data_IF_763801046911
#
_entry.id   IF_763801046911
#
_cell.length_a   1.000
_cell.length_b   1.000
_cell.length_c   1.000
_cell.angle_alpha   90.00
_cell.angle_beta   90.00
_cell.angle_gamma   90.00
#
_symmetry.space_group_name_H-M   'P 1'
#
loop_
_entity.id
_entity.type
_entity.pdbx_description
1 polymer ?
#
# COMPACT_ATOMS: atom_id res chain seq x y z
N UNK A 1 6.13 5.39 4.19
CA UNK A 1 5.69 4.46 2.80
C UNK A 1 5.89 5.76 1.86
N UNK A 2 5.31 7.00 1.86
CA UNK A 2 5.78 8.01 0.94
C UNK A 2 6.85 8.05 0.23
N UNK A 3 7.82 8.38 0.93
CA UNK A 3 9.51 8.73 1.11
C UNK A 3 9.96 7.37 -0.35
N UNK A 4 9.75 6.53 0.20
CA UNK A 4 10.08 4.90 -0.38
C UNK A 4 9.86 5.18 -1.96
N UNK A 5 8.34 5.34 -2.10
CA UNK A 5 7.78 5.61 -3.46
C UNK A 5 8.64 6.47 -4.16
N UNK A 6 8.57 8.13 -3.30
CA UNK A 6 9.13 9.06 -4.34
C UNK A 6 10.88 8.24 -4.51
N UNK A 7 11.69 8.14 -3.51
CA UNK A 7 12.85 7.93 -3.94
C UNK A 7 13.34 6.90 -5.48
N UNK A 8 12.11 5.72 -5.00
CA UNK A 8 12.26 4.69 -6.42
C UNK A 8 11.41 5.15 -7.64
N UNK A 9 10.65 5.76 -8.14
CA UNK A 9 9.95 6.58 -8.68
C UNK A 9 11.77 8.25 -9.30
N UNK A 10 11.93 8.74 -8.58
CA UNK A 10 13.00 9.11 -8.75
C UNK A 10 14.40 8.63 -9.61
N UNK A 11 14.45 7.52 -9.19
CA UNK A 11 16.07 6.76 -9.25
C UNK A 11 15.69 5.87 -10.28
N UNK A 12 14.86 5.15 -10.53
CA UNK A 12 14.38 3.99 -10.89
C UNK A 12 12.85 4.00 -11.80
N UNK A 13 12.30 5.16 -12.20
CA UNK A 13 11.55 5.45 -12.78
C UNK A 13 11.32 3.95 -14.37
N UNK A 14 12.26 3.89 -15.18
CA UNK A 14 12.48 3.43 -16.43
C UNK A 14 12.06 1.93 -16.30
N UNK A 15 12.33 1.43 -15.05
CA UNK A 15 12.62 0.12 -14.47
C UNK A 15 11.08 -0.30 -13.75
N UNK A 16 10.28 0.46 -13.73
CA UNK A 16 9.02 0.01 -13.44
C UNK A 16 8.01 -0.10 -13.91
N UNK A 17 7.24 -1.74 -14.44
CA UNK A 17 6.69 -2.05 -15.49
C UNK A 17 5.34 -1.83 -15.39
N UNK A 18 4.77 -1.43 -13.62
CA UNK A 18 3.97 -0.89 -13.00
C UNK A 18 4.08 0.07 -11.94
N UNK A 19 2.82 0.78 -11.67
CA UNK A 19 2.60 1.89 -11.02
C UNK A 19 3.15 1.57 -9.18
N UNK A 20 3.91 2.81 -8.41
CA UNK A 20 3.70 1.79 -7.04
C UNK A 20 2.61 1.90 -6.29
N UNK A 21 1.96 0.77 -6.05
CA UNK A 21 1.11 0.91 -5.41
C UNK A 21 1.40 1.00 -3.58
N UNK A 22 0.56 1.37 -2.46
CA UNK A 22 1.01 1.47 -1.22
C UNK A 22 -0.23 1.16 -0.33
N UNK A 23 -0.08 -0.01 0.46
CA UNK A 23 -0.73 -0.37 1.30
C UNK A 23 -0.72 -0.21 2.98
N UNK A 24 -1.93 0.57 2.89
CA UNK A 24 -0.99 1.32 4.11
C UNK A 24 -2.42 1.62 5.60
N UNK A 25 -2.09 1.89 6.77
CA UNK A 25 -3.39 2.08 6.96
C UNK A 25 -4.26 3.20 6.89
N UNK A 26 -5.45 3.54 7.32
CA UNK A 26 -6.65 4.68 7.16
C UNK A 26 -5.67 5.63 7.23
N UNK A 27 -6.17 7.08 6.88
CA UNK A 27 -5.77 8.20 7.20
C UNK A 27 -6.78 8.55 7.88
N UNK A 28 -6.71 8.23 9.25
CA UNK A 28 -7.52 8.53 10.60
C UNK A 28 -6.66 7.98 11.71
N UNK A 29 -7.36 9.03 12.85
CA UNK A 29 -6.28 8.36 14.41
C UNK A 29 -7.34 6.64 14.30
N UNK A 30 -5.97 6.40 15.08
CA UNK A 30 -6.14 4.53 15.01
C UNK A 30 -7.47 4.54 16.49
N UNK A 31 -8.28 3.60 15.93
CA UNK A 31 -9.96 3.56 16.80
C UNK A 31 -8.92 2.02 18.13
N UNK A 32 -9.15 2.43 19.18
CA UNK A 32 -9.51 1.49 20.19
C UNK A 32 -10.49 0.21 19.86
N UNK A 33 -11.29 0.28 19.44
CA UNK A 33 -12.06 -1.12 19.28
C UNK A 33 -11.65 -1.95 18.16
N UNK A 34 -11.40 -3.13 19.04
CA UNK A 34 -10.77 -4.07 18.31
C UNK A 34 -11.23 -4.56 16.77
N UNK A 35 -12.58 -4.66 16.47
CA UNK A 35 -12.79 -4.58 15.50
C UNK A 35 -12.69 -3.54 14.27
N UNK A 36 -12.76 -2.67 15.06
CA UNK A 36 -12.37 -1.47 14.33
C UNK A 36 -10.83 -1.14 13.83
N UNK A 37 -9.84 -1.37 15.10
CA UNK A 37 -8.56 -1.52 14.67
C UNK A 37 -7.86 -3.09 13.61
N UNK A 38 -8.69 -4.11 13.19
CA UNK A 38 -8.65 -4.67 12.65
C UNK A 38 -9.38 -4.34 10.90
N UNK A 39 -9.97 -3.60 10.86
CA UNK A 39 -10.60 -2.50 9.99
C UNK A 39 -9.94 -1.47 9.39
N UNK A 40 -8.89 -0.62 10.44
CA UNK A 40 -8.04 -0.23 10.12
C UNK A 40 -6.89 -0.04 9.90
N UNK A 41 -6.08 -0.82 9.91
CA UNK A 41 -4.81 -2.08 9.44
C UNK A 41 -4.83 -2.67 8.66
N UNK A 42 -4.32 -3.02 7.22
CA UNK A 42 -3.81 -2.95 6.54
C UNK A 42 -3.66 -4.80 6.63
N UNK A 43 -4.54 -5.46 5.69
CA UNK A 43 -4.73 -6.75 6.50
C UNK A 43 -3.99 -7.79 4.93
N UNK A 44 -3.68 -8.89 5.35
CA UNK A 44 -3.21 -9.65 4.29
C UNK A 44 -3.57 -9.90 2.42
N UNK A 45 -5.29 -9.49 2.88
CA UNK A 45 -5.79 -9.82 1.96
C UNK A 45 -6.05 -8.36 0.90
N UNK A 46 -5.62 -7.51 1.54
CA UNK A 46 -4.87 -5.84 0.75
C UNK A 46 -4.04 -5.75 -0.27
N UNK A 47 -2.73 -7.03 0.38
CA UNK A 47 -1.63 -6.93 -0.20
C UNK A 47 -2.02 -7.93 -0.99
N UNK A 48 -2.84 -8.98 -1.08
CA UNK A 48 -2.95 -9.65 -2.44
C UNK A 48 -3.68 -8.92 -3.72
N UNK A 49 -4.88 -8.46 -2.90
CA UNK A 49 -5.19 -7.80 -4.13
C UNK A 49 -4.64 -7.08 -4.49
N UNK A 50 -3.97 -6.03 -3.63
CA UNK A 50 -2.85 -4.82 -4.49
C UNK A 50 -1.89 -5.45 -5.58
N UNK A 51 -1.38 -6.93 -5.17
CA UNK A 51 -0.18 -7.66 -5.86
C UNK A 51 -0.72 -7.95 -7.12
N UNK A 52 -1.93 -8.30 -7.32
CA UNK A 52 -2.63 -8.96 -8.00
C UNK A 52 -3.08 -7.87 -9.09
N UNK A 53 -3.64 -6.51 -8.93
CA UNK A 53 -3.57 -6.09 -9.07
C UNK A 53 -2.18 -5.36 -10.19
N UNK A 54 -1.33 -5.33 -9.58
CA UNK A 54 0.26 -4.62 -9.87
C UNK A 54 0.00 -5.86 -11.19
N UNK A 55 0.43 -7.22 -10.94
CA UNK A 55 0.67 -8.31 -11.95
C UNK A 55 -0.15 -8.52 -12.75
N UNK A 56 -1.51 -7.95 -12.98
CA UNK A 56 -2.00 -7.60 -14.68
C UNK A 56 -2.10 -6.06 -14.84
N UNK A 57 -0.93 -4.82 -15.36
CA UNK A 57 -0.99 -3.83 -15.60
C UNK A 57 -0.40 -4.04 -16.59
#
# INVERSE_FOLDING_TARGET
AGEIAMRVSEKAFEWLDAPIARVTALDAPVPYSPPLEDYFLPQTEDIVKAARYLAAY
#
